data_IF_559740329326
#
_entry.id   IF_559740329326
#
_cell.length_a   1.000
_cell.length_b   1.000
_cell.length_c   1.000
_cell.angle_alpha   90.00
_cell.angle_beta   90.00
_cell.angle_gamma   90.00
#
_symmetry.space_group_name_H-M   'P 1'
#
loop_
_entity.id
_entity.type
_entity.pdbx_description
1 polymer ?
#
# COMPACT_ATOMS: atom_id res chain seq x y z
N UNK A 1 27.29 -2.79 11.22
CA UNK A 1 26.20 -1.46 11.03
C UNK A 1 24.72 -1.70 11.81
N UNK A 2 24.61 -1.28 12.99
CA UNK A 2 23.55 -1.35 13.61
C UNK A 2 22.28 -0.67 12.56
N UNK A 3 21.25 -1.55 12.14
CA UNK A 3 20.01 -1.08 12.04
C UNK A 3 19.29 0.01 13.26
N UNK A 4 19.28 1.26 12.83
CA UNK A 4 18.40 2.38 13.13
C UNK A 4 17.34 1.62 14.31
N UNK A 5 16.86 1.29 14.94
CA UNK A 5 15.73 0.57 15.24
C UNK A 5 14.68 2.02 15.20
N UNK A 6 13.57 1.86 14.44
CA UNK A 6 12.85 2.73 14.40
C UNK A 6 11.82 3.17 15.31
N UNK A 7 11.88 4.75 15.66
CA UNK A 7 11.22 5.20 16.63
C UNK A 7 9.58 4.46 17.13
N UNK A 8 9.08 3.84 18.32
CA UNK A 8 7.91 3.13 18.77
C UNK A 8 7.12 4.53 18.61
N UNK A 9 5.65 4.57 17.86
CA UNK A 9 4.65 5.09 17.70
C UNK A 9 4.05 5.50 18.99
N UNK A 10 3.61 6.56 19.26
CA UNK A 10 3.22 7.60 20.79
C UNK A 10 2.14 6.38 20.99
N UNK A 11 2.23 6.42 22.60
CA UNK A 11 2.13 5.92 23.90
C UNK A 11 0.30 5.67 23.05
N UNK A 12 -0.79 6.51 22.67
CA UNK A 12 -1.90 6.72 22.51
C UNK A 12 -2.45 5.70 21.40
N UNK A 13 -1.33 5.23 20.15
CA UNK A 13 -1.75 4.60 19.40
C UNK A 13 -1.01 2.93 19.33
N UNK A 14 -0.42 2.91 21.16
CA UNK A 14 -0.38 1.23 21.49
C UNK A 14 -1.18 1.35 22.10
N UNK A 15 -2.37 1.64 22.74
CA UNK A 15 -3.21 1.23 23.90
C UNK A 15 -4.09 0.13 23.32
N UNK A 16 -4.39 -0.94 24.49
CA UNK A 16 -5.17 -1.69 24.11
C UNK A 16 -6.70 -1.25 23.71
N UNK A 17 -7.89 -1.90 23.86
CA UNK A 17 -9.23 -1.37 24.16
C UNK A 17 -9.45 -0.94 24.89
N UNK A 18 -9.14 -1.31 26.16
CA UNK A 18 -9.75 -0.97 27.84
C UNK A 18 -9.09 0.45 27.88
N UNK A 19 -7.36 0.43 27.70
CA UNK A 19 -6.87 2.03 28.13
C UNK A 19 -7.81 2.65 26.57
N UNK A 20 -8.16 2.64 25.78
CA UNK A 20 -8.39 3.40 24.21
C UNK A 20 -9.76 3.69 24.88
N UNK A 21 -10.70 3.07 25.48
CA UNK A 21 -11.81 3.66 26.14
C UNK A 21 -11.93 4.35 26.45
N UNK A 22 -11.08 4.16 28.05
CA UNK A 22 -11.19 4.73 29.20
C UNK A 22 -10.30 6.77 28.52
N UNK A 23 -9.73 6.43 28.20
CA UNK A 23 -8.82 7.47 27.34
C UNK A 23 -10.10 8.47 26.62
N UNK A 24 -10.94 7.60 25.78
CA UNK A 24 -11.83 8.28 24.89
C UNK A 24 -12.99 9.15 25.53
N UNK A 25 -13.06 8.59 26.51
CA UNK A 25 -14.25 9.23 27.99
C UNK A 25 -13.16 10.76 27.56
N UNK A 26 -12.12 11.17 27.79
CA UNK A 26 -12.09 12.51 28.49
C UNK A 26 -11.97 13.16 27.02
N UNK A 27 -11.69 12.67 25.98
CA UNK A 27 -11.12 12.74 24.69
C UNK A 27 -12.42 13.03 24.06
N UNK A 28 -13.18 12.58 23.72
CA UNK A 28 -14.29 13.21 22.83
C UNK A 28 -15.53 14.48 22.96
N UNK A 29 -15.22 15.44 25.14
CA UNK A 29 -15.67 16.22 24.83
C UNK A 29 -14.77 17.74 24.33
N UNK A 30 -13.91 17.25 24.27
CA UNK A 30 -12.56 18.09 23.87
C UNK A 30 -12.64 18.02 22.66
N UNK A 31 -12.93 16.91 21.56
CA UNK A 31 -13.01 17.04 20.04
C UNK A 31 -14.11 17.84 19.38
N UNK A 32 -13.47 19.01 18.51
CA UNK A 32 -14.05 19.48 17.94
C UNK A 32 -14.49 19.96 16.30
N UNK A 33 -13.94 18.47 16.02
CA UNK A 33 -13.73 18.43 14.36
C UNK A 33 -14.96 17.26 13.85
N UNK A 34 -15.58 17.56 12.80
CA UNK A 34 -17.41 17.34 12.14
C UNK A 34 -16.86 15.71 12.06
N UNK A 35 -16.11 15.17 12.08
CA UNK A 35 -16.16 13.27 11.70
C UNK A 35 -15.55 12.64 12.64
N UNK A 36 -16.60 12.15 13.93
CA UNK A 36 -15.38 11.75 14.97
C UNK A 36 -14.73 10.44 15.18
N UNK A 37 -15.70 9.35 13.69
CA UNK A 37 -14.89 8.42 13.89
C UNK A 37 -13.87 8.43 13.05
N UNK A 38 -13.23 8.94 11.82
CA UNK A 38 -12.62 9.76 11.30
C UNK A 38 -11.13 10.02 12.48
N UNK A 39 -11.96 11.15 13.00
CA UNK A 39 -10.41 11.63 14.52
C UNK A 39 -10.29 10.54 14.96
N UNK A 40 -11.03 9.42 15.61
CA UNK A 40 -10.86 8.34 16.62
C UNK A 40 -10.01 7.63 15.77
N UNK A 41 -9.90 7.44 14.57
CA UNK A 41 -8.81 6.66 13.85
C UNK A 41 -7.84 7.32 13.88
N UNK A 42 -7.47 8.71 13.72
CA UNK A 42 -6.31 9.15 13.74
C UNK A 42 -5.96 9.57 14.59
N UNK A 43 -6.26 9.30 16.11
CA UNK A 43 -6.07 9.74 17.36
C UNK A 43 -5.58 8.29 17.60
N UNK A 44 -6.19 7.21 18.07
CA UNK A 44 -5.91 6.04 18.22
C UNK A 44 -4.83 5.47 17.45
N UNK A 45 -4.81 5.77 16.33
CA UNK A 45 -4.23 4.73 15.14
C UNK A 45 -4.56 3.47 14.86
N UNK A 46 -6.37 3.30 15.27
CA UNK A 46 -7.00 1.84 14.34
C UNK A 46 -8.15 2.34 13.59
N UNK A 47 -8.51 1.01 12.91
CA UNK A 47 -9.13 1.04 11.60
C UNK A 47 -10.66 1.41 12.31
N UNK A 48 -11.38 1.67 10.78
CA UNK A 48 -12.57 2.29 11.23
C UNK A 48 -13.56 0.64 11.81
N UNK A 49 -13.28 -0.05 11.32
CA UNK A 49 -14.37 -0.82 12.09
C UNK A 49 -14.23 -0.89 13.11
N UNK A 50 -12.97 -1.07 14.00
CA UNK A 50 -13.12 -1.05 15.67
C UNK A 50 -13.06 0.39 15.87
N UNK A 51 -13.10 1.07 15.35
CA UNK A 51 -13.53 2.61 15.87
C UNK A 51 -15.38 3.11 15.97
N UNK A 52 -15.79 2.41 15.16
CA UNK A 52 -17.18 2.59 15.25
C UNK A 52 -17.61 1.44 16.29
N UNK A 53 -16.91 0.39 16.47
CA UNK A 53 -17.80 -0.38 17.56
C UNK A 53 -16.94 -0.04 19.29
N UNK A 54 -16.03 0.54 18.93
CA UNK A 54 -15.72 1.59 20.48
C UNK A 54 -16.51 2.78 20.42
N UNK A 55 -16.08 3.43 19.55
CA UNK A 55 -17.82 4.60 19.55
C UNK A 55 -18.46 4.66 19.92
N UNK A 56 -19.39 3.24 19.49
CA UNK A 56 -21.10 2.78 19.84
C UNK A 56 -21.06 2.36 21.72
N UNK A 57 -20.28 1.33 22.05
CA UNK A 57 -19.56 1.45 23.38
C UNK A 57 -19.68 2.47 24.35
N UNK A 58 -19.40 3.38 23.40
CA UNK A 58 -19.20 4.73 24.52
C UNK A 58 -20.24 5.97 24.56
N UNK A 59 -21.64 5.18 23.87
CA UNK A 59 -22.48 5.63 23.58
C UNK A 59 -22.61 7.11 22.60
N UNK A 60 -21.89 6.66 20.94
CA UNK A 60 -21.36 7.72 20.29
C UNK A 60 -22.71 6.95 19.17
N UNK A 61 -23.65 7.76 18.89
CA UNK A 61 -24.49 7.33 17.46
C UNK A 61 -23.59 7.91 16.12
N UNK A 62 -23.23 6.56 15.51
CA UNK A 62 -22.95 6.80 13.90
C UNK A 62 -23.68 6.61 13.06
N UNK A 63 -24.00 7.37 11.99
CA UNK A 63 -25.17 6.71 11.14
C UNK A 63 -24.84 5.65 10.47
N UNK A 64 -25.42 4.79 10.37
CA UNK A 64 -25.39 2.96 10.05
C UNK A 64 -25.01 3.93 8.01
N UNK A 65 -25.67 4.16 7.66
CA UNK A 65 -25.42 4.68 6.67
C UNK A 65 -24.48 4.93 5.84
N UNK A 66 -23.90 5.76 6.50
CA UNK A 66 -22.33 6.17 6.53
C UNK A 66 -21.21 5.05 6.53
N UNK A 67 -21.67 4.10 7.59
CA UNK A 67 -20.84 3.21 7.62
C UNK A 67 -20.83 2.34 6.51
N UNK A 68 -22.20 2.17 5.78
CA UNK A 68 -22.27 1.63 4.66
C UNK A 68 -21.26 2.17 3.71
N UNK A 69 -21.83 2.91 3.36
CA UNK A 69 -20.93 3.82 1.96
C UNK A 69 -19.40 3.97 2.33
N UNK A 70 -18.85 3.65 3.35
CA UNK A 70 -17.36 3.66 3.73
C UNK A 70 -16.94 2.04 3.55
N UNK A 71 -17.81 1.07 3.74
CA UNK A 71 -17.39 -0.20 3.54
C UNK A 71 -17.60 -0.51 1.84
N UNK A 72 -18.51 0.27 1.66
CA UNK A 72 -18.82 -0.12 0.06
C UNK A 72 -17.61 0.60 -1.17
N UNK A 73 -16.89 1.56 -0.10
CA UNK A 73 -15.51 2.41 -0.84
C UNK A 73 -14.80 1.93 -0.58
N UNK A 74 -14.29 1.01 0.61
CA UNK A 74 -13.02 0.20 0.85
C UNK A 74 -13.16 -0.79 0.16
N UNK A 75 -14.05 -2.07 0.03
CA UNK A 75 -14.27 -3.07 -1.07
C UNK A 75 -13.79 -2.22 -2.40
N UNK A 76 -14.57 -1.69 -2.87
CA UNK A 76 -14.32 -0.92 -4.19
C UNK A 76 -12.77 -0.57 -4.44
N UNK A 77 -12.27 0.22 -3.63
CA UNK A 77 -10.63 -0.09 -3.98
C UNK A 77 -9.76 -0.78 -3.66
N UNK A 78 -10.81 -2.43 -3.23
CA UNK A 78 -9.78 -3.31 -2.93
C UNK A 78 -9.81 -4.17 -4.46
N UNK A 79 -10.84 -4.02 -4.86
CA UNK A 79 -11.37 -4.32 -6.00
C UNK A 79 -10.40 -4.15 -6.89
N UNK A 80 -10.07 -2.69 -7.12
CA UNK A 80 -9.42 -2.09 -8.26
C UNK A 80 -7.75 -2.16 -7.68
N UNK A 81 -7.12 -2.07 -6.89
CA UNK A 81 -5.83 -2.66 -6.29
C UNK A 81 -5.85 -4.24 -6.72
N UNK A 82 -6.70 -5.23 -6.36
CA UNK A 82 -6.18 -6.42 -7.70
C UNK A 82 -6.00 -6.14 -8.55
N UNK A 83 -7.48 -5.99 -9.29
CA UNK A 83 -7.50 -5.25 -10.64
C UNK A 83 -6.08 -5.16 -11.43
N UNK A 84 -5.68 -4.29 -10.72
CA UNK A 84 -4.39 -3.36 -11.20
C UNK A 84 -2.94 -4.20 -10.83
N UNK A 85 -3.08 -4.92 -9.84
CA UNK A 85 -2.02 -5.93 -9.49
C UNK A 85 -2.28 -6.72 -10.78
N UNK A 86 -2.99 -7.16 -10.53
CA UNK A 86 -3.69 -8.73 -11.69
C UNK A 86 -2.80 -8.26 -13.51
N UNK A 87 -3.08 -6.92 -13.69
CA UNK A 87 -2.86 -6.39 -15.06
C UNK A 87 -1.56 -6.37 -15.43
N UNK A 88 -0.71 -5.78 -14.08
CA UNK A 88 0.70 -5.43 -13.67
C UNK A 88 1.44 -6.65 -14.05
N UNK A 89 0.77 -7.92 -13.44
CA UNK A 89 1.51 -9.70 -13.39
C UNK A 89 1.37 -9.65 -15.24
N UNK A 90 0.26 -9.38 -15.48
CA UNK A 90 0.03 -10.06 -16.92
C UNK A 90 0.88 -9.31 -17.40
N UNK A 91 1.37 -8.06 -17.40
CA UNK A 91 2.39 -7.48 -18.18
C UNK A 91 3.69 -8.00 -18.39
N UNK A 92 3.71 -8.22 -16.91
CA UNK A 92 5.41 -8.48 -16.97
C UNK A 92 5.25 -10.12 -17.60
N UNK A 93 4.41 -11.26 -17.03
CA UNK A 93 4.42 -12.23 -17.53
C UNK A 93 4.47 -12.07 -19.40
N UNK A 94 3.16 -11.13 -19.70
CA UNK A 94 3.20 -11.37 -21.26
C UNK A 94 4.84 -10.83 -21.85
N UNK A 95 5.58 -10.13 -21.14
CA UNK A 95 6.87 -9.95 -21.64
C UNK A 95 8.52 -10.67 -21.40
N UNK A 96 7.63 -11.63 -20.59
CA UNK A 96 8.77 -12.48 -20.01
C UNK A 96 9.46 -13.70 -21.21
N UNK A 97 10.39 -13.64 -21.24
CA UNK A 97 11.23 -14.92 -22.33
C UNK A 97 12.45 -15.25 -21.50
N UNK A 98 12.73 -16.44 -21.80
CA UNK A 98 14.10 -17.31 -21.35
C UNK A 98 15.05 -16.89 -22.31
N UNK A 99 14.76 -15.52 -23.46
CA UNK A 99 16.08 -14.94 -24.30
C UNK A 99 16.21 -13.58 -23.72
N UNK A 100 18.14 -13.91 -23.50
CA UNK A 100 18.86 -12.28 -23.73
C UNK A 100 19.14 -11.48 -24.60
N UNK A 101 19.40 -12.31 -26.03
CA UNK A 101 19.32 -11.59 -27.34
C UNK A 101 18.34 -11.77 -28.07
N UNK A 102 18.33 -10.90 -29.30
CA UNK A 102 17.81 -11.43 -30.80
C UNK A 102 17.38 -12.47 -31.14
N UNK A 103 18.87 -12.91 -31.23
CA UNK A 103 19.45 -13.97 -31.99
C UNK A 103 18.73 -15.18 -31.63
N UNK A 104 19.23 -15.71 -30.43
CA UNK A 104 18.92 -16.95 -29.95
C UNK A 104 16.72 -16.72 -29.79
N UNK A 105 16.55 -15.36 -29.59
CA UNK A 105 14.93 -16.18 -30.05
C UNK A 105 14.71 -16.58 -31.15
N UNK A 106 15.57 -15.88 -32.21
CA UNK A 106 14.98 -16.28 -33.22
C UNK A 106 15.35 -17.64 -33.84
N UNK A 107 16.61 -17.86 -33.53
CA UNK A 107 17.17 -19.40 -33.51
C UNK A 107 15.91 -20.72 -32.64
N UNK A 108 15.23 -20.38 -31.72
CA UNK A 108 14.37 -20.76 -31.01
C UNK A 108 12.95 -20.55 -31.85
N UNK A 109 12.67 -20.06 -32.94
CA UNK A 109 11.97 -19.66 -33.20
C UNK A 109 10.50 -19.22 -32.87
N UNK A 110 11.03 -18.29 -31.58
CA UNK A 110 9.68 -17.64 -30.66
C UNK A 110 10.10 -15.90 -31.47
N UNK A 111 9.05 -15.88 -32.57
CA UNK A 111 8.50 -14.67 -33.13
C UNK A 111 8.17 -13.46 -32.21
N UNK A 112 7.35 -14.06 -31.02
CA UNK A 112 7.39 -12.75 -30.31
C UNK A 112 8.04 -12.18 -29.21
N UNK A 113 8.53 -12.90 -29.27
CA UNK A 113 9.82 -12.80 -28.09
C UNK A 113 10.90 -12.08 -28.89
N UNK A 114 11.18 -12.26 -30.08
CA UNK A 114 12.69 -11.60 -31.06
C UNK A 114 11.97 -10.30 -31.11
N UNK A 115 10.33 -9.81 -31.66
CA UNK A 115 9.92 -8.47 -31.73
C UNK A 115 9.86 -7.96 -30.23
N UNK A 116 9.91 -8.29 -29.38
CA UNK A 116 9.71 -7.75 -28.40
C UNK A 116 11.28 -7.47 -27.80
N UNK A 117 12.30 -8.17 -27.98
CA UNK A 117 13.98 -7.76 -27.98
C UNK A 117 14.05 -6.95 -28.50
N UNK A 118 13.90 -6.89 -30.13
CA UNK A 118 14.10 -5.72 -30.92
C UNK A 118 13.01 -4.50 -30.51
N UNK A 119 12.26 -4.40 -29.62
CA UNK A 119 12.04 -3.16 -29.42
C UNK A 119 12.56 -2.54 -28.14
N UNK A 120 12.96 -3.33 -27.15
CA UNK A 120 13.57 -2.77 -26.19
C UNK A 120 15.15 -2.25 -26.76
N UNK A 121 15.72 -2.89 -27.96
CA UNK A 121 16.87 -1.87 -28.14
C UNK A 121 17.98 -2.55 -27.78
N UNK A 122 19.46 -1.88 -28.25
CA UNK A 122 20.55 -2.74 -27.06
C UNK A 122 20.30 -2.03 -26.04
N UNK A 123 20.83 -2.75 -24.52
CA UNK A 123 20.73 -2.45 -23.22
C UNK A 123 21.80 -1.73 -23.21
N UNK A 124 21.50 -0.08 -22.77
CA UNK A 124 22.17 0.62 -22.85
C UNK A 124 23.24 0.56 -21.86
N UNK A 125 24.32 0.55 -22.80
CA UNK A 125 25.99 0.05 -22.16
C UNK A 125 26.60 1.43 -21.12
N UNK A 126 26.00 2.62 -21.08
CA UNK A 126 25.79 3.51 -20.88
C UNK A 126 25.71 3.90 -19.05
N UNK A 127 25.01 2.68 -18.77
CA UNK A 127 24.95 3.30 -17.13
C UNK A 127 26.29 1.67 -16.58
N UNK A 128 27.20 1.22 -17.19
CA UNK A 128 28.32 1.11 -16.71
C UNK A 128 29.45 2.41 -16.73
N UNK A 129 29.39 3.04 -17.45
CA UNK A 129 30.57 3.99 -17.49
C UNK A 129 30.78 4.62 -16.38
N UNK A 130 29.49 4.90 -15.80
CA UNK A 130 29.63 6.08 -14.59
C UNK A 130 30.12 5.08 -12.98
N UNK A 131 30.11 3.81 -12.87
CA UNK A 131 31.07 2.89 -11.88
C UNK A 131 32.56 2.97 -11.78
N UNK A 132 33.18 3.57 -12.90
CA UNK A 132 34.61 3.68 -13.68
C UNK A 132 35.30 4.73 -12.99
N UNK A 133 35.42 5.84 -12.06
CA UNK A 133 35.77 6.47 -11.74
C UNK A 133 35.80 6.40 -9.77
N UNK A 134 36.47 5.11 -9.88
CA UNK A 134 37.54 4.68 -8.36
C UNK A 134 38.70 5.95 -8.71
N UNK A 135 38.76 7.25 -7.87
CA UNK A 135 40.20 7.80 -7.65
C UNK A 135 41.08 7.21 -7.23
N UNK A 136 41.96 6.37 -7.79
CA UNK A 136 43.57 6.10 -7.40
C UNK A 136 44.08 7.22 -6.59
#
# INVERSE_FOLDING_TARGET
>A
MGRKKKPLPPRVKRMRRQGRLASARSWLPKYSGKNVLKGYCKHFGVDWRCAAAELKMLGVKIDPAYLAMRERTEAEKARQNRERKQRQEAEKNAHWHPYTDPFTAYLAGDLAALHDLEQRGPANEDDVSNRGDIPF
#
